data_IF_880020773942
#
_entry.id   IF_880020773942
#
_cell.length_a   1.000
_cell.length_b   1.000
_cell.length_c   1.000
_cell.angle_alpha   90.00
_cell.angle_beta   90.00
_cell.angle_gamma   90.00
#
_symmetry.space_group_name_H-M   'P 1'
#
loop_
_entity.id
_entity.type
_entity.pdbx_description
1 polymer ?
#
# COMPACT_ATOMS: atom_id res chain seq x y z
N UNK A 1 -13.65 18.34 44.04
CA UNK A 1 -14.70 17.66 43.46
C UNK A 1 -14.36 17.11 41.50
N UNK A 2 -13.65 18.09 41.46
CA UNK A 2 -13.71 18.22 40.19
C UNK A 2 -12.18 17.64 39.67
N UNK A 3 -11.91 16.43 40.32
CA UNK A 3 -10.89 15.30 39.65
C UNK A 3 -11.35 14.27 39.77
N UNK A 4 -12.86 13.96 40.04
CA UNK A 4 -13.24 12.64 39.62
C UNK A 4 -13.96 12.68 38.66
N UNK A 5 -14.45 13.82 37.99
CA UNK A 5 -14.93 13.44 36.71
C UNK A 5 -13.58 13.31 34.93
N UNK A 6 -12.69 13.62 35.62
CA UNK A 6 -11.09 12.80 34.51
C UNK A 6 -10.89 11.34 34.25
N UNK A 7 -10.98 11.00 35.35
CA UNK A 7 -10.84 9.25 35.20
C UNK A 7 -11.92 8.36 34.72
N UNK A 8 -12.79 8.83 34.49
CA UNK A 8 -13.78 8.01 33.61
C UNK A 8 -14.24 7.88 32.25
N UNK A 9 -13.21 8.69 31.54
CA UNK A 9 -13.13 9.04 30.48
C UNK A 9 -11.59 8.19 29.32
N UNK A 10 -11.57 6.86 29.78
CA UNK A 10 -10.75 6.13 28.85
C UNK A 10 -11.81 6.03 28.02
N UNK A 11 -11.36 6.76 26.37
CA UNK A 11 -11.86 6.66 25.56
C UNK A 11 -12.44 5.03 24.94
N UNK A 12 -13.27 4.64 25.34
CA UNK A 12 -13.07 3.05 25.00
C UNK A 12 -13.15 3.34 22.92
N UNK A 13 -12.15 2.90 22.39
CA UNK A 13 -12.03 3.44 21.04
C UNK A 13 -13.40 2.76 20.23
N UNK A 14 -13.94 3.60 19.45
CA UNK A 14 -15.04 3.50 18.99
C UNK A 14 -14.52 2.34 17.61
N UNK A 15 -15.89 1.70 17.90
CA UNK A 15 -15.49 0.22 17.05
C UNK A 15 -14.91 0.44 15.12
N UNK A 16 -15.25 1.67 14.97
CA UNK A 16 -14.58 2.48 13.62
C UNK A 16 -13.44 2.48 13.37
N UNK A 17 -12.80 2.68 14.61
CA UNK A 17 -11.13 2.86 15.40
C UNK A 17 -10.84 2.07 15.38
N UNK A 18 -10.93 1.20 15.90
CA UNK A 18 -10.54 -0.41 16.37
C UNK A 18 -10.60 -1.33 15.06
N UNK A 19 -11.29 -1.53 14.11
CA UNK A 19 -11.62 -2.48 12.94
C UNK A 19 -11.58 -1.51 11.84
N UNK A 20 -11.79 -0.30 11.11
CA UNK A 20 -11.28 0.31 10.43
C UNK A 20 -9.62 0.41 9.47
N UNK A 21 -9.02 0.10 10.66
CA UNK A 21 -7.16 0.24 10.00
C UNK A 21 -7.12 -1.51 9.87
N UNK A 22 -7.80 -2.52 10.25
CA UNK A 22 -7.79 -3.70 9.87
C UNK A 22 -8.31 -3.78 8.43
N UNK A 23 -9.23 -3.83 8.00
CA UNK A 23 -9.94 -3.83 6.83
C UNK A 23 -9.55 -2.96 5.96
N UNK A 24 -8.61 -1.55 6.04
CA UNK A 24 -7.93 -0.91 5.10
C UNK A 24 -6.62 -1.75 4.46
N UNK A 25 -6.51 -2.44 5.73
CA UNK A 25 -4.72 -3.15 5.61
C UNK A 25 -5.13 -4.58 4.71
N UNK A 26 -6.39 -5.12 4.57
CA UNK A 26 -6.90 -6.41 4.01
C UNK A 26 -6.93 -5.52 2.36
N UNK A 27 -7.63 -4.61 2.49
CA UNK A 27 -7.87 -3.94 0.96
C UNK A 27 -6.78 -4.00 0.65
N UNK A 28 -5.49 -3.56 0.95
CA UNK A 28 -4.38 -2.98 0.55
C UNK A 28 -3.96 -4.28 -0.06
N UNK A 29 -3.66 -5.22 0.84
CA UNK A 29 -2.88 -6.60 0.65
C UNK A 29 -3.88 -7.03 -0.30
N UNK A 30 -5.08 -7.15 -0.95
CA UNK A 30 -6.22 -7.45 -1.80
C UNK A 30 -5.44 -6.97 -3.22
N UNK A 31 -5.28 -6.10 -2.91
CA UNK A 31 -5.08 -5.04 -4.60
C UNK A 31 -3.87 -5.31 -4.92
N UNK A 32 -2.57 -5.57 -4.37
CA UNK A 32 -1.00 -6.17 -4.41
C UNK A 32 -1.03 -7.22 -4.91
N UNK A 33 -1.97 -8.40 -3.97
CA UNK A 33 -1.88 -9.70 -4.52
C UNK A 33 -2.23 -9.71 -5.65
N UNK A 34 -3.25 -8.86 -6.02
CA UNK A 34 -4.16 -9.13 -7.21
C UNK A 34 -3.14 -8.56 -8.40
N UNK A 35 -2.24 -7.33 -8.20
CA UNK A 35 -1.46 -7.20 -9.09
C UNK A 35 -0.27 -7.86 -9.34
N UNK A 36 0.19 -8.86 -8.39
CA UNK A 36 1.20 -9.60 -8.43
C UNK A 36 0.72 -10.88 -8.94
N UNK A 37 -0.59 -11.08 -9.15
CA UNK A 37 -1.25 -12.03 -10.08
C UNK A 37 -0.81 -12.14 -11.37
N UNK A 38 -1.66 -10.89 -11.51
CA UNK A 38 -1.40 -10.20 -13.35
C UNK A 38 0.09 -10.25 -13.46
N UNK A 39 0.93 -9.92 -12.88
CA UNK A 39 2.40 -9.76 -13.33
C UNK A 39 2.78 -11.12 -13.71
N UNK A 40 2.42 -12.57 -12.67
CA UNK A 40 3.16 -13.69 -13.16
C UNK A 40 2.18 -14.20 -14.32
N UNK A 41 0.95 -13.85 -14.30
CA UNK A 41 0.10 -14.71 -15.95
C UNK A 41 0.17 -14.01 -16.90
N UNK A 42 0.80 -12.88 -16.82
CA UNK A 42 1.00 -11.63 -17.85
C UNK A 42 2.82 -11.43 -17.92
N UNK A 43 3.50 -12.00 -17.85
CA UNK A 43 4.38 -11.85 -17.71
C UNK A 43 5.34 -11.40 -18.74
N UNK A 44 5.74 -12.28 -19.79
CA UNK A 44 5.96 -11.95 -21.42
C UNK A 44 5.23 -10.42 -21.34
N UNK A 45 3.99 -10.49 -21.46
CA UNK A 45 3.73 -9.27 -22.21
C UNK A 45 3.84 -7.93 -21.20
N UNK A 46 4.17 -7.93 -20.04
CA UNK A 46 4.34 -6.71 -19.51
C UNK A 46 6.12 -6.56 -19.70
N UNK A 47 7.19 -8.30 -19.79
CA UNK A 47 8.20 -7.75 -19.92
C UNK A 47 8.58 -6.68 -21.27
N UNK A 48 7.32 -7.23 -22.18
CA UNK A 48 8.05 -6.63 -23.76
C UNK A 48 7.38 -5.11 -23.85
N UNK A 49 6.52 -4.72 -22.78
CA UNK A 49 6.25 -3.37 -22.87
C UNK A 49 7.68 -2.56 -22.02
N UNK A 50 7.58 -3.63 -20.81
CA UNK A 50 9.33 -2.57 -20.21
C UNK A 50 10.21 -2.63 -21.19
N UNK A 51 10.37 -3.34 -22.13
CA UNK A 51 11.21 -2.89 -23.48
C UNK A 51 11.30 -1.94 -23.98
N UNK A 52 9.71 -1.85 -24.67
CA UNK A 52 9.47 -0.70 -25.43
C UNK A 52 9.89 0.41 -24.78
N UNK A 53 9.70 1.01 -23.83
CA UNK A 53 9.77 2.03 -22.55
C UNK A 53 11.41 2.04 -21.86
N UNK A 54 12.16 1.13 -22.96
CA UNK A 54 13.43 1.16 -22.47
C UNK A 54 13.93 1.28 -21.46
N UNK A 55 13.08 0.41 -20.47
CA UNK A 55 13.62 -0.19 -19.18
C UNK A 55 14.85 -1.54 -19.21
N UNK A 56 15.70 -1.57 -18.73
CA UNK A 56 17.26 -2.10 -18.69
C UNK A 56 16.50 -3.45 -18.04
N UNK A 57 17.08 -4.35 -18.63
CA UNK A 57 16.76 -5.95 -17.96
C UNK A 57 15.02 -6.11 -17.44
N UNK A 58 14.33 -5.62 -17.87
CA UNK A 58 12.71 -6.52 -18.02
C UNK A 58 12.64 -7.40 -17.19
N UNK A 59 13.24 -8.92 -17.05
CA UNK A 59 12.82 -9.48 -16.56
C UNK A 59 13.25 -9.41 -14.93
N UNK A 60 14.48 -9.06 -14.86
CA UNK A 60 14.98 -8.68 -13.40
C UNK A 60 14.06 -7.35 -12.48
N UNK A 61 13.41 -6.43 -13.31
CA UNK A 61 12.89 -5.54 -12.71
C UNK A 61 11.64 -6.11 -12.16
N UNK A 62 10.96 -6.95 -13.17
CA UNK A 62 9.64 -7.37 -12.88
C UNK A 62 9.98 -8.24 -11.42
N UNK A 63 10.64 -9.40 -11.20
CA UNK A 63 11.55 -9.95 -10.23
C UNK A 63 11.45 -9.23 -8.89
N UNK A 64 12.32 -7.81 -9.43
CA UNK A 64 12.10 -7.49 -7.87
C UNK A 64 10.70 -6.82 -7.72
N UNK A 65 10.07 -6.38 -8.20
CA UNK A 65 8.53 -5.53 -8.60
C UNK A 65 7.81 -6.40 -7.57
N UNK A 66 7.74 -7.50 -7.79
CA UNK A 66 7.44 -8.84 -7.37
C UNK A 66 7.36 -9.24 -6.06
N UNK A 67 8.70 -9.37 -5.83
CA UNK A 67 9.27 -9.57 -4.25
C UNK A 67 8.93 -8.91 -3.30
N UNK A 68 9.01 -7.09 -3.58
CA UNK A 68 8.72 -5.78 -3.10
C UNK A 68 7.05 -6.24 -2.52
N UNK A 69 5.98 -6.36 -3.73
CA UNK A 69 4.40 -6.54 -3.62
C UNK A 69 4.21 -7.49 -2.68
N UNK A 70 5.49 -8.35 -2.81
CA UNK A 70 4.69 -9.63 -1.48
C UNK A 70 5.63 -9.34 -0.32
N UNK A 71 6.75 -8.56 -0.08
CA UNK A 71 7.41 -8.41 1.36
C UNK A 71 6.02 -6.97 1.85
N UNK A 72 5.70 -6.36 1.04
CA UNK A 72 4.94 -4.94 1.68
C UNK A 72 3.41 -5.78 1.73
N UNK A 73 3.24 -6.45 1.07
CA UNK A 73 2.07 -7.30 1.29
C UNK A 73 2.08 -7.76 2.84
N UNK A 74 3.01 -9.03 3.15
CA UNK A 74 3.31 -9.57 4.25
C UNK A 74 3.19 -8.32 5.50
N UNK A 75 4.03 -7.13 5.10
CA UNK A 75 4.27 -6.41 6.25
C UNK A 75 3.00 -5.97 6.50
N UNK A 76 2.05 -5.63 5.80
CA UNK A 76 0.78 -5.16 5.64
C UNK A 76 -0.14 -6.06 6.62
N UNK A 77 -0.13 -7.29 5.52
CA UNK A 77 -1.18 -8.06 6.78
C UNK A 77 -1.17 -8.59 8.03
N UNK A 78 0.10 -8.61 8.27
CA UNK A 78 0.50 -8.76 9.76
C UNK A 78 0.97 -7.76 11.10
N UNK A 79 0.99 -6.59 9.85
CA UNK A 79 1.39 -5.58 11.27
C UNK A 79 2.41 -5.46 11.47
N UNK A 80 3.44 -6.16 11.09
CA UNK A 80 4.49 -5.94 11.34
C UNK A 80 5.74 -5.07 10.29
N UNK A 81 6.44 -3.83 10.89
CA UNK A 81 6.89 -3.15 10.25
C UNK A 81 5.99 -2.46 9.24
N UNK A 82 4.95 -2.07 9.60
CA UNK A 82 3.93 -1.37 8.75
C UNK A 82 4.19 -0.33 8.05
N UNK A 83 4.63 0.60 8.82
CA UNK A 83 4.87 1.93 8.25
C UNK A 83 6.30 2.19 7.26
N UNK A 84 7.31 1.00 7.22
CA UNK A 84 8.08 0.47 6.56
C UNK A 84 7.50 -0.37 5.50
N UNK A 85 7.04 -1.04 5.13
CA UNK A 85 5.91 -1.65 4.34
C UNK A 85 5.16 -0.86 3.52
N UNK A 86 4.38 0.22 3.96
CA UNK A 86 3.84 1.49 3.18
C UNK A 86 4.67 2.03 2.39
N UNK A 87 5.57 2.81 2.69
CA UNK A 87 6.54 3.11 2.20
C UNK A 87 6.85 2.64 1.06
N UNK A 88 7.21 1.18 1.42
CA UNK A 88 8.18 0.48 0.25
C UNK A 88 7.25 0.51 -0.87
N UNK A 89 5.82 -0.03 -0.73
CA UNK A 89 4.73 -0.11 -1.74
C UNK A 89 4.16 1.19 -2.18
N UNK A 90 4.44 2.28 -1.44
CA UNK A 90 3.90 3.98 -2.33
C UNK A 90 5.11 3.77 -3.30
N UNK A 91 6.54 3.24 -2.57
CA UNK A 91 7.70 3.77 -3.79
C UNK A 91 7.39 3.45 -4.82
N UNK A 92 6.91 1.93 -4.61
CA UNK A 92 6.88 1.33 -6.23
C UNK A 92 5.29 1.40 -6.75
N UNK A 93 4.44 2.08 -6.44
CA UNK A 93 3.30 2.23 -7.09
C UNK A 93 3.92 3.20 -7.86
N UNK A 94 4.28 4.19 -7.19
CA UNK A 94 4.45 6.07 -7.80
C UNK A 94 5.69 5.48 -8.94
N UNK A 95 6.41 4.81 -9.10
CA UNK A 95 7.34 3.87 -10.19
C UNK A 95 6.36 3.61 -11.15
N UNK A 96 5.61 2.78 -10.72
CA UNK A 96 4.66 1.70 -11.60
C UNK A 96 3.76 2.87 -12.23
N UNK A 97 3.23 3.57 -11.81
CA UNK A 97 2.27 4.57 -11.90
C UNK A 97 2.77 5.26 -12.99
N UNK A 98 4.25 6.07 -13.18
CA UNK A 98 4.82 6.82 -13.77
C UNK A 98 5.51 6.01 -14.88
N UNK A 99 5.71 5.17 -15.14
CA UNK A 99 6.50 4.26 -15.66
C UNK A 99 5.49 3.40 -16.77
N UNK A 100 4.38 2.67 -16.31
CA UNK A 100 3.64 2.07 -16.81
C UNK A 100 2.36 2.64 -17.81
N UNK A 101 1.86 3.87 -16.97
CA UNK A 101 0.27 4.78 -16.94
C UNK A 101 0.93 6.19 -17.67
N UNK A 102 1.50 6.22 -18.61
CA UNK A 102 2.11 7.61 -19.40
C UNK A 102 0.86 8.09 -20.23
N UNK A 103 -0.21 8.23 -19.94
CA UNK A 103 -1.42 8.68 -20.75
C UNK A 103 -0.91 10.41 -21.38
N UNK A 104 0.01 10.75 -21.52
CA UNK A 104 0.35 12.13 -21.47
C UNK A 104 0.53 11.40 -23.32
N UNK A 105 1.17 10.67 -23.34
CA UNK A 105 2.13 10.07 -24.36
C UNK A 105 0.72 9.63 -25.46
N UNK A 106 -0.31 9.02 -25.25
CA UNK A 106 -1.16 8.87 -25.92
C UNK A 106 -2.02 9.84 -26.89
N UNK A 107 -2.59 9.68 -28.07
CA UNK A 107 -3.01 10.80 -28.78
C UNK A 107 -4.77 10.53 -29.04
N UNK A 108 -4.96 9.28 -29.02
CA UNK A 108 -6.45 8.43 -28.92
C UNK A 108 -6.46 9.12 -27.51
N UNK A 109 -8.19 9.93 -27.49
CA UNK A 109 -9.15 10.22 -26.38
C UNK A 109 -9.55 9.11 -25.41
N UNK A 110 -9.70 7.83 -26.02
CA UNK A 110 -10.30 6.49 -25.49
C UNK A 110 -8.96 5.82 -24.31
N UNK A 111 -7.71 5.58 -25.59
CA UNK A 111 -6.58 5.31 -24.93
C UNK A 111 -6.23 6.14 -23.92
N UNK A 112 -6.07 7.16 -24.23
CA UNK A 112 -5.90 8.14 -22.60
C UNK A 112 -6.52 8.36 -21.24
N UNK A 113 -8.13 8.52 -21.38
CA UNK A 113 -8.81 8.42 -20.39
C UNK A 113 -8.98 7.17 -19.80
N UNK A 114 -8.61 6.30 -20.74
CA UNK A 114 -8.26 4.84 -20.08
C UNK A 114 -7.22 4.70 -18.75
N UNK A 115 -5.67 5.05 -19.32
CA UNK A 115 -4.21 5.25 -19.12
C UNK A 115 -4.49 6.32 -17.87
N UNK A 116 -5.68 7.29 -17.97
CA UNK A 116 -5.83 8.14 -16.75
C UNK A 116 -6.38 8.02 -15.89
N UNK A 117 -7.37 6.83 -15.88
CA UNK A 117 -8.15 6.23 -14.86
C UNK A 117 -7.46 5.29 -14.09
N UNK A 118 -6.47 4.44 -14.53
CA UNK A 118 -5.28 3.71 -13.65
C UNK A 118 -4.73 4.67 -13.23
N UNK A 119 -4.02 5.46 -13.90
CA UNK A 119 -3.21 6.37 -12.97
C UNK A 119 -3.66 6.86 -11.52
N UNK A 120 -4.99 7.63 -11.71
CA UNK A 120 -5.90 8.37 -10.91
C UNK A 120 -6.13 7.48 -9.36
N UNK A 121 -6.27 5.93 -10.08
CA UNK A 121 -6.43 4.69 -9.00
C UNK A 121 -4.82 4.59 -8.30
N UNK A 122 -4.31 4.75 -8.73
CA UNK A 122 -2.86 4.53 -8.44
C UNK A 122 -2.51 5.45 -7.85
N UNK A 123 -2.99 6.60 -7.98
CA UNK A 123 -2.39 7.97 -7.02
C UNK A 123 -3.56 7.66 -5.58
N UNK A 124 -4.76 7.33 -5.94
CA UNK A 124 -5.72 7.29 -5.08
C UNK A 124 -4.82 6.11 -3.53
N UNK A 125 -4.22 5.27 -4.03
CA UNK A 125 -3.67 4.12 -3.31
C UNK A 125 -2.85 4.62 -3.18
N UNK A 126 -1.67 5.50 -3.17
CA UNK A 126 -0.48 5.73 -2.62
C UNK A 126 -1.57 6.91 -1.51
N UNK A 127 -2.03 8.14 -1.59
CA UNK A 127 -2.57 8.90 -0.27
C UNK A 127 -2.80 7.73 0.60
N UNK A 128 -3.31 6.52 0.23
CA UNK A 128 -4.51 5.82 1.16
C UNK A 128 -2.97 5.15 2.13
N UNK A 129 -1.74 4.59 1.74
CA UNK A 129 -0.43 4.33 2.24
C UNK A 129 0.03 5.06 2.61
N UNK A 130 0.09 6.69 2.51
CA UNK A 130 0.57 7.68 3.24
C UNK A 130 -0.45 8.21 4.21
N UNK A 131 -1.40 8.16 4.37
CA UNK A 131 -2.24 7.91 5.66
C UNK A 131 -1.98 6.65 7.03
N UNK A 132 -1.96 5.68 6.33
CA UNK A 132 -0.72 4.55 6.86
C UNK A 132 0.08 5.00 7.45
N UNK A 133 1.18 5.69 6.95
CA UNK A 133 2.49 5.72 7.03
C UNK A 133 2.67 6.81 8.12
N UNK A 134 1.48 7.57 8.32
CA UNK A 134 1.31 8.64 9.56
C UNK A 134 0.47 7.93 10.59
N UNK A 135 -0.70 7.24 10.13
CA UNK A 135 -1.36 7.06 11.53
C UNK A 135 -1.27 5.66 11.99
N UNK A 136 -0.04 5.07 11.70
CA UNK A 136 0.17 3.33 11.95
C UNK A 136 -0.36 2.53 11.58
N UNK A 137 -0.35 1.64 12.35
CA UNK A 137 -1.24 0.39 11.95
C UNK A 137 -2.48 -0.19 12.47
N UNK A 138 -2.38 0.63 13.22
CA UNK A 138 -3.79 0.55 14.17
C UNK A 138 -3.92 -1.13 14.98
N UNK A 139 -5.05 -0.95 16.40
CA UNK A 139 -4.92 -1.70 17.55
C UNK A 139 -4.68 -2.87 16.83
N UNK A 140 -4.71 -3.65 15.65
CA UNK A 140 -5.14 -5.08 15.51
C UNK A 140 -3.45 -5.30 14.72
N UNK A 141 -2.22 -4.92 14.71
CA UNK A 141 -1.02 -4.68 14.46
C UNK A 141 -0.05 -5.45 15.27
N UNK A 142 0.80 -6.78 15.15
CA UNK A 142 2.05 -7.35 15.64
C UNK A 142 2.88 -6.40 15.98
N UNK A 143 2.95 -5.30 15.67
CA UNK A 143 3.47 -3.67 15.88
C UNK A 143 3.16 -3.07 17.40
N UNK A 144 1.80 -2.93 17.95
CA UNK A 144 1.53 -2.93 19.19
C UNK A 144 2.01 -3.97 20.68
N UNK A 145 2.33 -4.76 20.32
CA UNK A 145 2.25 -6.33 20.95
C UNK A 145 3.66 -6.03 21.99
N UNK A 146 4.82 -5.86 21.16
CA UNK A 146 5.62 -4.93 21.64
C UNK A 146 5.96 -3.73 22.49
N UNK A 147 4.80 -2.78 22.53
CA UNK A 147 5.02 -1.61 23.41
C UNK A 147 4.12 -1.68 24.57
N UNK A 148 3.38 -2.62 24.67
CA UNK A 148 2.56 -3.05 26.10
C UNK A 148 3.67 -3.11 27.15
N UNK A 149 4.88 -3.52 27.12
CA UNK A 149 5.81 -3.81 28.23
C UNK A 149 6.67 -2.79 28.62
N UNK A 150 6.76 -1.43 28.31
CA UNK A 150 7.71 -0.74 28.70
C UNK A 150 7.09 0.36 29.55
N UNK A 151 6.59 0.51 30.55
CA UNK A 151 5.53 1.74 31.12
C UNK A 151 5.27 1.87 32.58
N UNK A 152 6.22 0.57 33.13
CA UNK A 152 6.01 0.82 34.85
C UNK A 152 7.39 1.55 35.35
N UNK A 153 7.38 2.77 35.08
CA UNK A 153 8.33 3.51 36.07
C UNK A 153 7.99 5.29 36.69
#
# INVERSE_FOLDING_TARGET
>A
MIQAAESGARSRMSFSETISPFFGRCAFVWFYLTSAMDILGNWRGIATDLTNKHVPIPPLVLLVVLVFILLGSISLLFGYHTRHGAVLLFGMTIVAAVTMHDFWHYGDASARAYQFGIFARDFAICGGLLLMVGMGPGPFAVDNTGKGGGKKR
#
